data_IF_227523508979
#
_entry.id   IF_227523508979
#
_cell.length_a   1.000
_cell.length_b   1.000
_cell.length_c   1.000
_cell.angle_alpha   90.00
_cell.angle_beta   90.00
_cell.angle_gamma   90.00
#
_symmetry.space_group_name_H-M   'P 1'
#
loop_
_entity.id
_entity.type
_entity.pdbx_description
1 polymer ?
#
# COMPACT_ATOMS: atom_id res chain seq x y z
N UNK A 1 -6.98 5.53 -14.77
CA UNK A 1 -7.41 4.66 -13.49
C UNK A 1 -7.40 4.99 -11.88
N UNK A 2 -8.35 4.50 -11.02
CA UNK A 2 -8.49 4.71 -9.62
C UNK A 2 -7.43 3.87 -9.10
N UNK A 3 -6.36 4.29 -8.35
CA UNK A 3 -5.64 3.52 -6.79
C UNK A 3 -6.73 2.82 -6.30
N UNK A 4 -7.07 1.56 -6.09
CA UNK A 4 -7.97 0.82 -5.45
C UNK A 4 -7.92 0.42 -4.15
N UNK A 5 -6.56 -0.30 -4.44
CA UNK A 5 -5.66 -0.56 -2.60
C UNK A 5 -5.13 1.14 -2.35
N UNK A 6 -5.37 1.77 -1.28
CA UNK A 6 -4.47 2.43 -0.73
C UNK A 6 -4.57 1.81 0.76
N UNK A 7 -3.43 0.57 0.78
CA UNK A 7 -3.12 0.08 2.28
C UNK A 7 -2.75 0.62 3.07
N UNK A 8 -2.16 2.17 2.69
CA UNK A 8 -1.46 2.25 4.27
C UNK A 8 -2.59 2.24 5.46
N UNK A 9 -3.37 3.07 5.64
CA UNK A 9 -4.95 3.22 6.51
C UNK A 9 -4.56 1.82 6.89
N UNK A 10 -4.65 0.54 6.21
CA UNK A 10 -5.56 -0.61 6.62
C UNK A 10 -3.93 -1.81 7.20
N UNK A 11 -3.03 -1.44 6.92
CA UNK A 11 -1.93 -2.36 6.90
C UNK A 11 -1.42 -1.61 8.48
N UNK A 12 -1.51 -0.67 8.96
CA UNK A 12 -1.10 -0.16 10.32
C UNK A 12 -2.14 -1.27 11.50
N UNK A 13 -3.30 -1.34 11.94
CA UNK A 13 -3.80 -1.93 12.30
C UNK A 13 -3.21 -3.39 12.28
N UNK A 14 -3.53 -4.08 10.84
CA UNK A 14 -3.35 -5.59 10.53
C UNK A 14 -1.84 -5.81 11.01
N UNK A 15 -0.84 -5.26 10.98
CA UNK A 15 0.47 -5.17 11.27
C UNK A 15 0.41 -5.19 12.72
N UNK A 16 -0.32 -4.32 13.39
CA UNK A 16 -0.32 -4.60 14.92
C UNK A 16 -0.91 -5.95 15.45
N UNK A 17 -2.02 -6.36 14.40
CA UNK A 17 -2.40 -8.04 15.23
C UNK A 17 -1.58 -8.77 15.10
N UNK A 18 -1.02 -8.86 13.77
CA UNK A 18 0.15 -9.94 13.05
C UNK A 18 1.16 -10.16 14.22
N UNK A 19 1.58 -8.78 14.44
CA UNK A 19 2.91 -8.76 15.54
C UNK A 19 2.20 -9.20 16.70
N UNK A 20 1.11 -8.89 17.31
CA UNK A 20 0.66 -9.24 18.49
C UNK A 20 0.50 -11.07 18.60
N UNK A 21 0.25 -11.26 17.51
CA UNK A 21 -0.40 -12.98 17.56
C UNK A 21 1.35 -13.85 17.23
N UNK A 22 1.64 -12.99 16.47
CA UNK A 22 2.95 -13.63 15.57
C UNK A 22 4.56 -13.79 16.92
N UNK A 23 4.18 -12.41 17.64
CA UNK A 23 5.15 -12.14 18.57
C UNK A 23 4.89 -12.37 19.65
N UNK A 24 3.95 -10.88 20.17
CA UNK A 24 3.64 -11.14 21.58
C UNK A 24 2.96 -12.64 22.30
N UNK A 25 1.72 -12.44 21.86
CA UNK A 25 0.80 -13.67 22.66
C UNK A 25 2.27 -14.82 22.72
N UNK A 26 2.79 -15.40 21.35
CA UNK A 26 4.13 -16.74 22.12
C UNK A 26 4.60 -16.48 23.20
N UNK A 27 5.52 -15.30 23.16
CA UNK A 27 6.76 -14.86 24.10
C UNK A 27 5.82 -14.86 25.37
N UNK A 28 4.50 -14.34 25.63
CA UNK A 28 4.08 -14.29 27.03
C UNK A 28 3.38 -15.66 27.43
N UNK A 29 3.34 -16.40 26.28
CA UNK A 29 2.88 -17.92 26.60
C UNK A 29 4.20 -18.91 27.10
N UNK A 30 5.41 -18.48 26.57
CA UNK A 30 6.94 -19.01 26.44
C UNK A 30 7.43 -18.69 27.77
N UNK A 31 7.39 -17.55 29.00
CA UNK A 31 7.35 -16.78 29.31
C UNK A 31 6.69 -17.29 31.09
N UNK A 32 4.86 -18.04 31.08
CA UNK A 32 4.14 -18.89 31.80
C UNK A 32 4.43 -20.44 31.15
N UNK A 33 4.78 -20.77 30.12
CA UNK A 33 5.03 -22.07 30.53
C UNK A 33 6.38 -22.39 30.92
N UNK A 34 7.51 -21.43 30.91
CA UNK A 34 9.16 -21.82 31.91
C UNK A 34 8.57 -21.56 33.52
N UNK A 35 7.47 -20.85 34.09
CA UNK A 35 7.21 -20.41 35.14
C UNK A 35 6.31 -22.16 36.03
N UNK A 36 5.03 -22.50 35.07
CA UNK A 36 4.30 -23.31 35.44
C UNK A 36 4.40 -24.91 35.10
N UNK A 37 5.40 -24.70 33.89
CA UNK A 37 5.86 -26.52 33.18
C UNK A 37 4.33 -26.59 32.25
N UNK A 38 3.51 -26.30 31.95
CA UNK A 38 2.59 -26.74 31.47
C UNK A 38 2.98 -27.17 30.02
N UNK A 39 2.65 -28.60 29.69
CA UNK A 39 2.81 -29.23 28.23
C UNK A 39 1.61 -28.41 27.14
N UNK A 40 0.29 -28.04 27.83
CA UNK A 40 -1.08 -27.88 26.97
C UNK A 40 -0.06 -26.52 25.96
N UNK A 41 0.70 -25.43 27.08
CA UNK A 41 0.82 -24.10 26.56
C UNK A 41 1.57 -24.43 25.19
N UNK A 42 2.51 -25.02 24.85
CA UNK A 42 3.33 -25.28 23.51
C UNK A 42 2.48 -25.39 21.87
N UNK A 43 1.15 -26.28 22.61
CA UNK A 43 0.43 -26.47 20.99
C UNK A 43 -0.16 -25.24 21.08
N UNK A 44 -0.49 -24.24 22.28
CA UNK A 44 -1.37 -23.02 21.47
C UNK A 44 -0.28 -22.04 21.35
N UNK A 45 0.97 -22.00 21.64
CA UNK A 45 1.87 -21.70 20.96
C UNK A 45 2.13 -21.34 19.38
N UNK A 46 2.00 -22.75 19.12
CA UNK A 46 2.47 -22.91 17.52
C UNK A 46 1.14 -22.84 17.30
N UNK A 47 -0.04 -22.75 17.52
CA UNK A 47 -1.86 -22.26 16.50
C UNK A 47 -1.54 -20.54 16.34
N UNK A 48 -1.09 -19.75 17.90
CA UNK A 48 -0.89 -18.34 17.49
C UNK A 48 0.01 -18.28 16.70
N UNK A 49 1.44 -18.95 16.39
CA UNK A 49 2.58 -18.49 15.71
C UNK A 49 2.11 -19.06 13.95
N UNK A 50 1.21 -19.64 13.91
CA UNK A 50 1.11 -19.94 12.78
C UNK A 50 0.05 -19.46 12.65
N UNK A 51 -1.03 -18.79 12.98
CA UNK A 51 -2.03 -17.87 12.50
C UNK A 51 -1.38 -16.18 12.28
N UNK A 52 -0.47 -15.79 13.41
CA UNK A 52 0.53 -14.84 13.34
C UNK A 52 0.66 -15.04 12.00
N UNK A 53 1.72 -15.82 11.19
CA UNK A 53 2.56 -15.70 10.43
C UNK A 53 1.61 -15.73 8.86
N UNK A 54 0.80 -16.28 8.90
CA UNK A 54 -0.25 -16.14 7.68
C UNK A 54 -0.81 -15.03 7.84
N UNK A 55 -1.41 -14.10 8.71
CA UNK A 55 -1.84 -12.96 8.88
C UNK A 55 -0.26 -11.63 7.65
N UNK A 56 0.53 -12.21 8.55
CA UNK A 56 1.60 -11.01 7.97
C UNK A 56 2.13 -11.63 6.63
N UNK A 57 2.14 -13.01 5.94
CA UNK A 57 1.88 -13.75 5.08
C UNK A 57 1.36 -12.82 3.62
N UNK A 58 -0.12 -13.03 4.23
CA UNK A 58 -0.93 -12.13 3.18
C UNK A 58 -0.80 -10.75 3.52
N UNK A 59 -0.58 -9.84 4.58
CA UNK A 59 -0.10 -8.87 4.44
C UNK A 59 0.89 -8.85 3.51
N UNK A 60 1.75 -9.12 3.61
CA UNK A 60 3.13 -8.93 3.15
C UNK A 60 3.15 -9.54 1.06
N UNK A 61 2.27 -10.52 0.79
CA UNK A 61 1.49 -10.65 -0.43
C UNK A 61 0.42 -9.34 -0.80
N UNK A 62 -0.22 -8.72 -0.17
CA UNK A 62 -1.00 -6.95 -0.47
C UNK A 62 0.18 -6.32 -1.05
N UNK A 63 1.00 -5.68 0.03
CA UNK A 63 2.33 -5.03 -0.06
C UNK A 63 2.99 -4.59 -1.57
N UNK A 64 3.26 -6.06 -1.81
CA UNK A 64 3.96 -6.92 -3.22
C UNK A 64 2.81 -6.15 -4.40
N UNK A 65 1.41 -6.81 -4.11
CA UNK A 65 0.67 -6.54 -5.30
C UNK A 65 0.50 -4.68 -5.57
N UNK A 66 0.24 -4.00 -4.34
CA UNK A 66 0.70 -2.62 -4.15
C UNK A 66 1.88 -2.23 -4.98
N UNK A 67 2.66 -2.72 -4.74
CA UNK A 67 4.29 -2.22 -5.27
C UNK A 67 4.30 -2.10 -6.65
N UNK A 68 3.38 -3.31 -7.00
CA UNK A 68 3.41 -3.97 -8.97
C UNK A 68 2.06 -2.50 -9.22
N UNK A 69 1.55 -2.85 -8.76
CA UNK A 69 0.47 -1.83 -9.03
C UNK A 69 1.07 0.02 -9.49
N UNK A 70 1.59 0.29 -8.18
CA UNK A 70 2.41 1.47 -8.14
C UNK A 70 3.63 1.57 -9.65
N UNK A 71 4.52 0.73 -9.46
CA UNK A 71 4.98 0.31 -10.82
C UNK A 71 4.42 0.86 -12.39
N UNK A 72 2.95 0.02 -12.38
CA UNK A 72 2.76 -0.21 -13.70
C UNK A 72 1.72 1.54 -14.07
N UNK A 73 1.58 1.57 -12.75
CA UNK A 73 1.01 3.10 -13.34
C UNK A 73 1.86 4.15 -13.06
N UNK A 74 3.08 3.91 -12.76
CA UNK A 74 4.19 4.99 -12.86
C UNK A 74 4.63 5.26 -14.37
N UNK A 75 4.48 3.52 -15.10
CA UNK A 75 4.65 3.37 -16.10
C UNK A 75 3.86 4.32 -17.14
N UNK A 76 2.88 3.35 -17.01
CA UNK A 76 1.46 4.00 -18.41
C UNK A 76 1.33 5.55 -18.16
N UNK A 77 1.94 6.17 -16.62
CA UNK A 77 1.65 7.49 -16.94
C UNK A 77 2.87 8.72 -17.62
N UNK A 78 3.91 7.96 -17.00
CA UNK A 78 4.93 8.18 -18.13
C UNK A 78 5.19 8.14 -19.88
N UNK A 79 4.93 7.07 -19.94
CA UNK A 79 4.29 6.18 -21.39
C UNK A 79 3.46 7.44 -22.12
N UNK A 80 2.03 7.30 -21.55
CA UNK A 80 1.53 8.36 -22.09
C UNK A 80 1.46 9.81 -21.68
N UNK A 81 2.39 10.11 -21.23
CA UNK A 81 2.53 11.76 -20.83
C UNK A 81 0.81 12.24 -20.30
N UNK A 82 0.46 11.37 -19.30
CA UNK A 82 -0.82 11.75 -19.24
C UNK A 82 -0.86 12.28 -17.18
N UNK A 83 -1.30 13.70 -17.33
CA UNK A 83 -1.22 13.97 -15.87
C UNK A 83 -2.19 13.45 -14.74
N UNK A 84 -1.65 13.23 -13.92
CA UNK A 84 -2.32 12.33 -12.54
C UNK A 84 -3.38 13.65 -12.14
N UNK A 85 -4.91 13.45 -12.27
CA UNK A 85 -6.05 14.03 -11.26
C UNK A 85 -5.38 13.71 -9.36
N UNK A 86 -5.17 14.51 -8.86
CA UNK A 86 -5.71 15.27 -7.38
C UNK A 86 -6.73 15.20 -7.12
N UNK A 87 -7.26 14.39 -5.63
CA UNK A 87 -8.20 15.02 -4.80
C UNK A 87 -9.06 16.36 -5.09
N UNK A 88 -7.96 17.57 -4.88
CA UNK A 88 -8.05 19.09 -4.84
C UNK A 88 -8.43 18.79 -6.23
N UNK A 89 -8.51 19.02 -7.31
CA UNK A 89 -8.94 19.31 -8.75
C UNK A 89 -8.29 19.50 -9.51
N UNK A 90 -6.69 20.03 -8.61
CA UNK A 90 -5.15 20.22 -9.41
C UNK A 90 -4.58 18.99 -9.67
N UNK A 91 -3.95 19.14 -10.74
CA UNK A 91 -2.94 17.80 -11.38
C UNK A 91 -1.48 17.77 -11.10
N UNK A 92 -1.05 16.61 -10.95
CA UNK A 92 0.47 16.43 -10.82
C UNK A 92 1.19 16.48 -12.50
N UNK A 93 2.42 16.70 -12.21
CA UNK A 93 3.25 16.77 -14.20
C UNK A 93 3.99 15.24 -13.68
N UNK A 94 4.08 14.30 -14.78
CA UNK A 94 4.54 13.13 -14.68
C UNK A 94 6.07 13.61 -14.60
N UNK A 95 6.28 14.43 -14.79
CA UNK A 95 8.16 14.51 -14.94
C UNK A 95 8.76 15.30 -14.36
N UNK A 96 8.17 16.10 -13.01
CA UNK A 96 8.49 16.91 -11.85
C UNK A 96 7.97 16.76 -10.81
N UNK A 97 6.70 15.99 -10.49
CA UNK A 97 5.78 15.98 -9.67
C UNK A 97 5.33 17.22 -9.02
N UNK A 98 5.21 18.43 -9.95
CA UNK A 98 4.57 19.87 -9.63
C UNK A 98 3.10 19.49 -9.90
N UNK A 99 2.41 20.13 -8.93
CA UNK A 99 1.18 19.73 -8.10
C UNK A 99 0.36 20.91 -8.96
N UNK A 100 0.92 22.11 -8.77
CA UNK A 100 -0.05 23.21 -9.22
C UNK A 100 -0.06 23.57 -10.71
N UNK A 101 -0.42 21.77 -11.74
CA UNK A 101 -1.04 22.08 -13.24
C UNK A 101 -2.26 21.86 -13.23
N UNK A 102 -3.03 22.73 -13.90
CA UNK A 102 -4.46 22.83 -14.41
C UNK A 102 -4.65 22.03 -15.54
N UNK A 103 -5.55 21.43 -15.68
CA UNK A 103 -6.12 20.83 -17.17
C UNK A 103 -6.08 20.95 -18.54
N UNK A 104 -5.76 22.63 -18.09
CA UNK A 104 -5.95 23.04 -19.71
C UNK A 104 -4.13 23.55 -19.96
N UNK A 105 -3.29 23.29 -19.36
CA UNK A 105 -1.67 23.57 -18.72
C UNK A 105 -0.99 22.71 -20.07
N UNK A 106 -0.67 22.92 -21.46
CA UNK A 106 0.06 22.26 -22.36
C UNK A 106 1.43 21.41 -22.56
N UNK A 107 2.52 22.72 -21.67
CA UNK A 107 3.47 22.50 -20.70
C UNK A 107 3.68 22.82 -19.65
N UNK A 108 4.67 21.56 -18.54
CA UNK A 108 4.90 22.25 -16.89
C UNK A 108 5.20 23.47 -17.20
N UNK A 109 4.70 24.72 -15.85
CA UNK A 109 5.33 25.64 -15.64
C UNK A 109 7.20 25.50 -14.84
N UNK A 110 7.04 24.24 -14.46
CA UNK A 110 9.08 23.67 -13.91
C UNK A 110 9.41 23.39 -14.60
N UNK A 111 9.12 21.89 -15.57
CA UNK A 111 9.92 21.42 -15.94
C UNK A 111 10.25 22.07 -17.55
N UNK A 112 8.70 22.58 -17.77
CA UNK A 112 8.98 23.08 -19.38
C UNK A 112 8.69 21.85 -20.15
N UNK A 113 8.06 20.65 -19.99
CA UNK A 113 8.01 19.82 -20.74
C UNK A 113 7.05 19.43 -21.34
N UNK A 114 6.15 19.07 -22.48
CA UNK A 114 4.89 19.25 -22.74
C UNK A 114 3.91 18.12 -22.53
N UNK A 115 2.82 18.54 -22.50
CA UNK A 115 2.09 17.59 -21.86
C UNK A 115 0.76 17.35 -22.42
N UNK A 116 0.63 15.79 -22.77
CA UNK A 116 -0.86 15.69 -23.31
C UNK A 116 -1.81 16.76 -22.85
N UNK A 117 -2.63 17.36 -23.95
CA UNK A 117 -4.00 17.68 -23.69
C UNK A 117 -5.47 16.66 -22.91
N UNK A 118 -5.73 16.70 -22.33
CA UNK A 118 -6.72 16.15 -21.72
C UNK A 118 -7.92 15.87 -22.78
N UNK A 119 -7.81 14.92 -23.70
CA UNK A 119 -8.74 14.80 -24.64
C UNK A 119 -9.91 13.50 -23.99
N UNK A 120 -10.89 14.13 -23.87
CA UNK A 120 -12.25 13.64 -23.37
C UNK A 120 -11.77 12.37 -22.02
N UNK A 121 -12.98 12.70 -21.35
CA UNK A 121 -13.00 12.19 -20.10
C UNK A 121 -13.33 10.21 -20.51
N UNK A 122 -12.67 8.95 -19.26
CA UNK A 122 -13.02 7.91 -19.56
C UNK A 122 -14.30 8.26 -18.92
N UNK A 123 -15.07 7.76 -19.01
CA UNK A 123 -16.84 7.67 -18.49
C UNK A 123 -16.53 6.78 -16.90
N UNK A 124 -17.39 7.11 -15.83
CA UNK A 124 -17.20 6.09 -14.87
C UNK A 124 -17.91 4.66 -14.84
N UNK A 125 -17.17 3.78 -14.85
CA UNK A 125 -17.68 2.41 -14.80
C UNK A 125 -16.76 1.75 -13.96
#
# INVERSE_FOLDING_TARGET
>A
MKRYLNLQDFATPVLGIGLLLGVVIPVLLWLVERLFQLVVLSLLMKISLTGGGIVLGVLFLLIILEQIQDRILTRQVLQNRTRIPLKNGSYECPYCGNLALKSIDATCPICQRDLKPETDKPQPY
#
